data_IF_584881934062
#
_entry.id   IF_584881934062
#
_cell.length_a   1.000
_cell.length_b   1.000
_cell.length_c   1.000
_cell.angle_alpha   90.00
_cell.angle_beta   90.00
_cell.angle_gamma   90.00
#
_symmetry.space_group_name_H-M   'P 1'
#
loop_
_entity.id
_entity.type
_entity.pdbx_description
1 polymer ?
#
# COMPACT_ATOMS: atom_id res chain seq x y z
N UNK A 1 -31.49 -0.33 1.18
CA UNK A 1 -30.59 0.05 0.69
C UNK A 1 -29.56 -0.26 1.94
N UNK A 2 -28.28 0.17 1.47
CA UNK A 2 -27.34 -0.48 2.86
C UNK A 2 -26.40 0.94 3.49
N UNK A 3 -27.54 1.75 4.08
CA UNK A 3 -26.96 2.92 4.83
C UNK A 3 -26.70 3.86 4.33
N UNK A 4 -25.85 3.82 2.78
CA UNK A 4 -25.51 4.87 2.11
C UNK A 4 -26.16 5.90 1.58
N UNK A 5 -26.00 6.82 1.30
CA UNK A 5 -26.29 8.32 0.73
C UNK A 5 -26.21 8.31 -0.89
N UNK A 6 -25.81 7.37 -1.69
CA UNK A 6 -24.94 6.84 -3.02
C UNK A 6 -24.36 6.16 -3.17
N UNK A 7 -23.47 6.39 -4.50
CA UNK A 7 -22.58 5.67 -4.98
C UNK A 7 -20.73 6.23 -4.33
N UNK A 8 -20.45 5.49 -3.56
CA UNK A 8 -19.02 5.90 -2.99
C UNK A 8 -18.10 5.78 -3.33
N UNK A 9 -16.46 6.45 -3.09
CA UNK A 9 -14.88 5.73 -3.18
C UNK A 9 -14.87 4.20 -2.56
N UNK A 10 -13.94 3.25 -2.90
CA UNK A 10 -13.27 3.00 -2.06
C UNK A 10 -12.65 3.67 -0.99
N UNK A 11 -12.09 3.41 0.49
CA UNK A 11 -11.84 4.07 1.39
C UNK A 11 -10.53 4.53 1.45
N UNK A 12 -9.72 3.06 0.63
CA UNK A 12 -8.47 2.99 0.35
C UNK A 12 -7.96 4.18 -0.58
N UNK A 13 -9.27 3.97 -1.78
CA UNK A 13 -8.59 5.02 -2.17
C UNK A 13 -8.46 6.88 -2.33
N UNK A 14 -8.81 7.46 -0.98
CA UNK A 14 -8.49 8.27 0.04
C UNK A 14 -7.42 9.12 -0.39
N UNK A 15 -6.08 8.34 -0.54
CA UNK A 15 -4.52 8.81 -0.17
C UNK A 15 -4.51 9.50 -2.14
N UNK A 16 -5.09 8.15 -3.10
CA UNK A 16 -5.00 8.11 -4.62
C UNK A 16 -5.84 10.07 -4.71
N UNK A 17 -7.36 9.84 -4.47
CA UNK A 17 -7.70 11.43 -5.01
C UNK A 17 -7.65 12.72 -4.71
N UNK A 18 -6.68 12.50 -2.85
CA UNK A 18 -6.23 13.87 -2.22
C UNK A 18 -4.71 14.31 -3.17
N UNK A 19 -4.09 13.20 -3.56
CA UNK A 19 -2.40 14.15 -4.74
C UNK A 19 -2.89 14.55 -5.54
N UNK A 20 -2.26 15.64 -5.79
CA UNK A 20 -2.00 16.32 -6.63
C UNK A 20 -2.07 15.32 -8.21
N UNK A 21 -2.37 15.98 -9.51
CA UNK A 21 -2.41 15.83 -10.46
C UNK A 21 -0.87 15.68 -11.08
N UNK A 22 -0.24 14.29 -11.56
CA UNK A 22 1.08 14.46 -11.95
C UNK A 22 1.55 15.38 -13.09
N UNK A 23 0.28 15.65 -13.74
CA UNK A 23 0.53 16.91 -14.95
C UNK A 23 -0.24 17.72 -15.15
N UNK A 24 -0.74 19.13 -15.55
CA UNK A 24 -1.61 20.12 -15.94
C UNK A 24 -1.06 20.47 -17.00
N UNK A 25 -1.74 20.71 -18.09
CA UNK A 25 -2.50 21.61 -19.13
C UNK A 25 -1.53 22.86 -19.22
N UNK A 26 -0.49 22.51 -20.48
CA UNK A 26 0.62 23.72 -20.81
C UNK A 26 1.60 23.15 -19.86
N UNK A 27 1.98 22.30 -18.91
CA UNK A 27 2.82 21.55 -18.51
C UNK A 27 3.87 20.80 -19.61
N UNK A 28 4.93 20.51 -20.01
CA UNK A 28 5.54 19.53 -21.20
C UNK A 28 5.45 18.45 -20.93
N UNK A 29 5.60 17.41 -21.49
CA UNK A 29 5.31 15.63 -21.19
C UNK A 29 6.24 14.80 -20.25
N UNK A 30 5.65 14.38 -18.79
CA UNK A 30 6.35 13.71 -18.24
C UNK A 30 7.41 12.82 -18.74
N UNK A 31 7.39 11.99 -19.99
CA UNK A 31 7.55 11.59 -21.06
C UNK A 31 8.77 11.77 -21.55
N UNK A 32 10.11 12.17 -21.06
CA UNK A 32 10.36 13.33 -21.60
C UNK A 32 11.91 12.38 -22.28
N UNK A 33 11.76 11.14 -22.13
CA UNK A 33 13.09 10.27 -22.46
C UNK A 33 12.42 8.56 -23.34
N UNK A 34 13.21 8.09 -23.97
CA UNK A 34 12.79 7.19 -24.58
C UNK A 34 13.31 5.50 -24.14
N UNK A 35 14.25 5.61 -23.00
CA UNK A 35 14.89 4.65 -22.11
C UNK A 35 13.64 3.93 -21.73
N UNK A 36 13.59 2.60 -21.79
CA UNK A 36 12.88 1.24 -21.71
C UNK A 36 12.56 1.44 -20.14
N UNK A 37 13.81 1.50 -19.16
CA UNK A 37 13.49 1.63 -17.62
C UNK A 37 13.38 2.86 -17.29
N UNK A 38 12.78 3.93 -17.69
CA UNK A 38 12.46 5.61 -17.18
C UNK A 38 10.92 5.17 -16.98
N UNK A 39 11.38 5.91 -15.32
CA UNK A 39 9.74 5.45 -14.23
C UNK A 39 9.90 7.17 -13.56
N UNK A 40 9.20 7.59 -13.37
CA UNK A 40 8.59 9.05 -13.10
C UNK A 40 8.82 8.37 -11.67
N UNK A 41 9.61 9.17 -11.02
CA UNK A 41 9.84 9.26 -9.72
C UNK A 41 8.82 10.45 -8.89
N UNK A 42 8.10 10.01 -7.99
CA UNK A 42 6.74 10.49 -7.68
C UNK A 42 7.10 12.05 -6.84
N UNK A 43 6.58 12.69 -8.13
CA UNK A 43 6.51 14.20 -6.91
C UNK A 43 5.97 14.42 -6.00
N UNK A 44 6.07 13.63 -4.78
CA UNK A 44 5.39 14.29 -3.61
C UNK A 44 6.25 15.30 -2.94
N UNK A 45 5.76 16.56 -3.81
CA UNK A 45 6.12 17.87 -2.84
C UNK A 45 6.01 18.03 -1.20
N UNK A 46 7.07 17.30 -0.64
CA UNK A 46 6.98 17.25 0.56
C UNK A 46 7.12 18.27 1.32
N UNK A 47 7.11 19.41 1.20
CA UNK A 47 7.18 21.11 1.45
C UNK A 47 8.32 21.09 1.64
N UNK A 48 9.13 22.22 2.75
CA UNK A 48 10.39 22.98 2.45
C UNK A 48 10.86 22.43 3.48
N UNK A 49 10.43 21.09 3.98
CA UNK A 49 11.33 20.06 5.23
C UNK A 49 12.31 19.39 4.53
N UNK A 50 13.67 19.61 5.68
CA UNK A 50 14.48 18.92 5.05
C UNK A 50 14.74 17.17 5.22
N UNK A 51 14.39 17.21 3.87
CA UNK A 51 14.89 14.77 3.83
C UNK A 51 15.64 14.56 4.11
N UNK A 52 15.97 13.75 5.09
CA UNK A 52 17.37 13.35 5.97
C UNK A 52 17.76 12.19 5.03
N UNK A 53 17.48 11.91 3.63
CA UNK A 53 18.15 11.48 2.89
C UNK A 53 16.99 11.48 1.13
N UNK A 54 18.27 10.60 0.54
CA UNK A 54 18.09 10.70 -0.98
C UNK A 54 16.93 9.27 -1.50
N UNK A 55 16.60 8.32 -0.97
CA UNK A 55 15.80 7.20 -0.58
C UNK A 55 15.41 7.35 0.39
N UNK A 56 13.90 6.45 0.26
CA UNK A 56 13.26 5.10 0.87
C UNK A 56 11.88 4.84 0.45
N UNK A 57 11.59 4.18 1.95
CA UNK A 57 10.44 3.18 1.63
C UNK A 57 9.35 3.53 3.30
N UNK A 58 7.94 2.81 3.00
CA UNK A 58 7.00 3.56 3.65
C UNK A 58 7.47 1.80 4.67
N UNK A 59 7.47 2.21 5.75
CA UNK A 59 7.13 1.25 6.91
C UNK A 59 6.51 0.95 7.66
N UNK A 60 5.33 1.61 7.65
CA UNK A 60 3.69 1.63 8.63
C UNK A 60 3.05 2.17 7.93
N UNK A 61 1.62 2.13 8.11
CA UNK A 61 0.45 2.86 7.38
C UNK A 61 -0.77 2.67 8.46
N UNK A 62 -1.18 3.67 9.28
CA UNK A 62 -2.28 3.59 9.73
C UNK A 62 -3.46 4.33 9.15
N UNK A 63 -4.97 3.88 8.77
CA UNK A 63 -5.53 5.17 8.34
C UNK A 63 -6.88 5.00 9.08
N UNK A 64 -7.42 6.21 9.55
CA UNK A 64 -8.82 6.00 10.41
C UNK A 64 -9.88 6.43 9.75
N UNK A 65 -10.83 6.31 8.95
CA UNK A 65 -12.19 6.76 8.12
C UNK A 65 -13.51 7.13 8.83
N UNK A 66 -13.80 8.29 8.96
CA UNK A 66 -14.93 8.80 9.36
C UNK A 66 -16.01 9.11 8.70
N UNK A 67 -16.19 9.07 7.30
CA UNK A 67 -17.02 8.87 6.22
C UNK A 67 -16.61 8.17 4.88
N UNK A 68 -17.69 7.60 4.32
CA UNK A 68 -17.50 7.48 2.77
C UNK A 68 -16.98 8.59 1.79
N UNK A 69 -16.16 8.63 1.10
CA UNK A 69 -15.94 9.84 0.18
C UNK A 69 -17.45 9.18 -0.99
N UNK A 70 -18.14 10.13 -1.24
CA UNK A 70 -19.59 9.95 -2.07
C UNK A 70 -18.74 11.00 -3.43
N UNK A 71 -19.48 9.85 -4.44
CA UNK A 71 -19.50 10.58 -5.89
C UNK A 71 -19.81 11.91 -6.28
N UNK A 72 -18.25 12.86 -6.65
CA UNK A 72 -19.04 14.32 -7.21
C UNK A 72 -18.24 15.02 -5.71
N UNK A 73 -17.83 14.19 -4.51
CA UNK A 73 -16.90 15.34 -3.55
C UNK A 73 -15.55 14.93 -4.02
N UNK A 74 -14.96 16.53 -3.43
CA UNK A 74 -13.92 16.65 -3.85
C UNK A 74 -13.22 16.72 -2.21
N UNK A 75 -11.87 15.63 -2.91
CA UNK A 75 -10.67 15.74 -1.24
C UNK A 75 -9.59 15.98 -1.39
N UNK A 76 -9.14 17.01 0.08
CA UNK A 76 -7.99 17.46 0.04
C UNK A 76 -7.04 16.91 1.26
N UNK A 77 -5.97 17.15 1.44
CA UNK A 77 -5.52 17.26 2.50
C UNK A 77 -5.28 18.47 3.05
N UNK A 78 -5.93 18.86 4.60
CA UNK A 78 -5.70 19.96 5.06
C UNK A 78 -4.77 20.16 6.23
N UNK A 79 -4.23 19.17 6.83
CA UNK A 79 -3.25 19.15 7.84
C UNK A 79 -2.31 18.13 7.38
N UNK A 80 -1.03 18.84 7.58
CA UNK A 80 -0.17 17.72 7.30
C UNK A 80 0.97 17.94 8.42
N UNK A 81 1.30 17.00 9.54
CA UNK A 81 1.75 16.72 10.65
C UNK A 81 3.24 16.33 10.99
N UNK A 82 4.09 16.95 10.89
CA UNK A 82 5.16 15.84 11.11
C UNK A 82 5.30 15.35 12.88
N UNK A 83 4.70 13.61 13.15
CA UNK A 83 4.69 13.44 14.66
C UNK A 83 6.23 13.47 15.20
N UNK A 84 6.79 12.81 14.53
CA UNK A 84 8.02 11.53 14.96
C UNK A 84 9.40 12.07 14.25
N UNK A 85 10.37 11.94 14.40
CA UNK A 85 11.80 11.83 13.95
C UNK A 85 12.51 11.02 14.49
N UNK A 86 12.71 9.97 13.92
CA UNK A 86 14.03 9.40 15.04
C UNK A 86 14.80 8.52 13.71
N UNK A 87 15.98 9.32 13.95
CA UNK A 87 17.45 8.75 13.25
C UNK A 87 18.06 7.92 13.70
N UNK A 88 18.11 6.91 12.42
CA UNK A 88 18.95 5.80 12.85
C UNK A 88 19.74 5.11 11.79
N UNK A 89 21.03 4.27 11.92
CA UNK A 89 21.76 3.90 10.74
C UNK A 89 21.22 2.32 10.74
N UNK A 90 20.80 1.89 9.54
CA UNK A 90 20.19 0.44 9.17
C UNK A 90 21.68 -0.03 8.19
N UNK A 91 20.73 -1.49 7.63
CA UNK A 91 21.89 -1.92 6.48
C UNK A 91 21.71 -1.62 5.23
N UNK A 92 20.62 -0.51 4.85
CA UNK A 92 20.78 0.24 3.48
C UNK A 92 21.46 1.12 3.59
N UNK A 93 21.26 2.59 4.31
CA UNK A 93 21.81 3.50 4.28
C UNK A 93 21.75 4.07 6.15
N UNK A 94 22.28 5.09 6.31
CA UNK A 94 22.03 6.57 7.88
C UNK A 94 20.79 7.32 7.20
N UNK A 95 19.90 7.25 8.03
CA UNK A 95 18.68 8.29 7.54
C UNK A 95 17.74 8.03 8.95
N UNK A 96 16.44 8.36 9.09
CA UNK A 96 15.86 8.52 10.06
C UNK A 96 14.30 7.94 9.44
N UNK A 97 13.48 7.53 10.42
CA UNK A 97 12.31 7.46 10.45
C UNK A 97 11.58 8.29 10.80
N UNK A 98 10.49 8.82 9.97
CA UNK A 98 9.68 10.22 10.24
C UNK A 98 8.33 9.36 9.73
N UNK A 99 7.40 10.21 10.84
CA UNK A 99 6.29 9.77 10.96
C UNK A 99 4.85 11.20 10.57
N UNK A 100 4.01 10.78 9.83
CA UNK A 100 3.61 12.14 9.48
C UNK A 100 1.86 12.27 9.50
N UNK A 101 1.11 12.52 10.38
CA UNK A 101 -0.27 12.76 10.14
C UNK A 101 -0.74 13.36 9.44
N UNK A 102 -1.96 12.99 8.21
CA UNK A 102 -2.76 13.93 6.77
C UNK A 102 -3.82 13.91 7.80
N UNK A 103 -4.61 14.96 7.33
CA UNK A 103 -5.89 15.25 7.97
C UNK A 103 -7.20 15.07 6.64
N UNK A 104 -7.63 14.46 6.05
CA UNK A 104 -8.31 13.90 4.83
C UNK A 104 -9.55 15.16 5.09
N UNK A 105 -9.94 15.76 4.26
CA UNK A 105 -11.13 16.51 4.32
C UNK A 105 -11.84 17.10 3.34
N UNK A 106 -13.13 17.03 2.50
CA UNK A 106 -14.05 17.16 2.01
C UNK A 106 -14.23 18.90 1.39
N UNK A 107 -14.97 19.25 0.12
CA UNK A 107 -14.90 20.58 0.18
C UNK A 107 -16.14 21.71 1.05
N UNK A 108 -16.31 20.47 1.73
CA UNK A 108 -17.36 21.21 2.67
C UNK A 108 -16.43 21.29 4.07
N UNK A 109 -15.44 20.98 3.94
CA UNK A 109 -14.40 20.96 5.23
C UNK A 109 -14.71 19.43 6.79
N UNK A 110 -15.76 19.03 5.67
CA UNK A 110 -15.47 17.70 6.72
C UNK A 110 -14.74 16.75 6.83
N UNK A 111 -13.95 16.00 7.87
CA UNK A 111 -13.52 15.21 7.89
C UNK A 111 -13.44 13.90 7.78
N UNK A 112 -13.38 13.43 6.49
CA UNK A 112 -13.54 12.22 5.79
C UNK A 112 -12.46 10.89 6.21
N UNK A 113 -11.09 11.16 6.54
CA UNK A 113 -10.37 9.90 7.26
C UNK A 113 -8.91 10.89 7.56
N UNK A 114 -8.12 10.57 8.15
CA UNK A 114 -6.90 10.73 9.30
C UNK A 114 -6.15 9.55 8.80
N UNK A 115 -4.77 9.62 8.22
CA UNK A 115 -3.81 9.00 7.89
C UNK A 115 -2.28 9.23 8.68
N UNK A 116 -1.74 7.63 9.15
CA UNK A 116 -0.13 7.84 9.93
C UNK A 116 0.57 7.26 9.05
N UNK A 117 1.44 7.95 8.63
CA UNK A 117 2.24 7.08 7.51
C UNK A 117 3.77 7.68 7.75
N UNK A 118 4.14 6.46 8.15
CA UNK A 118 5.65 6.21 8.36
C UNK A 118 6.72 5.83 7.41
N UNK A 119 7.71 6.68 6.97
CA UNK A 119 8.85 6.29 6.17
C UNK A 119 10.46 6.11 6.76
N UNK A 120 11.12 5.22 6.12
CA UNK A 120 12.10 5.05 6.76
C UNK A 120 13.10 6.15 5.15
N UNK A 121 13.41 7.11 5.69
CA UNK A 121 14.01 8.51 4.69
C UNK A 121 15.96 7.85 4.61
N UNK A 122 16.70 7.75 3.78
CA UNK A 122 18.06 7.71 3.82
C UNK A 122 18.73 7.87 2.92
N UNK A 123 20.61 7.99 3.11
CA UNK A 123 21.40 8.01 2.05
C UNK A 123 21.66 6.43 1.91
N UNK A 124 21.67 5.75 0.75
CA UNK A 124 22.15 4.15 0.83
C UNK A 124 23.72 4.31 1.04
N UNK A 125 24.02 3.15 1.16
CA UNK A 125 25.69 2.99 1.58
C UNK A 125 26.09 2.76 0.42
N UNK A 126 27.55 3.17 -0.01
CA UNK A 126 28.30 3.10 -1.44
C UNK A 126 28.03 1.62 -1.82
N UNK A 127 27.90 1.61 -2.90
CA UNK A 127 27.13 -0.02 -3.96
C UNK A 127 29.13 -0.81 -3.60
N UNK A 128 29.20 -1.77 -3.23
CA UNK A 128 30.75 -2.28 -3.64
C UNK A 128 30.91 -2.42 -4.92
N UNK A 129 31.43 -2.04 -5.72
CA UNK A 129 31.73 -2.15 -7.18
C UNK A 129 31.74 -4.16 -7.24
N UNK A 130 31.88 -3.83 -8.49
CA UNK A 130 31.92 -5.80 -8.53
C UNK A 130 30.87 -6.67 -8.01
N UNK A 131 30.00 -6.40 -7.02
CA UNK A 131 28.71 -6.83 -6.65
C UNK A 131 27.41 -6.73 -7.75
N UNK A 132 27.52 -7.59 -9.16
CA UNK A 132 26.20 -8.09 -9.43
C UNK A 132 25.17 -9.22 -8.18
N UNK A 133 24.51 -8.95 -8.56
CA UNK A 133 23.45 -9.67 -7.15
C UNK A 133 23.07 -10.57 -8.42
N UNK A 134 24.37 -11.96 -8.03
CA UNK A 134 24.22 -13.53 -9.00
C UNK A 134 22.70 -13.46 -8.98
N UNK A 135 22.56 -14.34 -9.74
CA UNK A 135 20.81 -14.67 -9.98
C UNK A 135 20.49 -15.64 -9.21
N UNK A 136 21.66 -16.61 -9.35
CA UNK A 136 21.96 -17.79 -7.86
C UNK A 136 21.51 -17.52 -6.68
N UNK A 137 22.08 -16.10 -5.97
CA UNK A 137 21.41 -15.97 -4.83
C UNK A 137 20.14 -15.70 -4.60
N UNK A 138 19.66 -14.89 -5.51
CA UNK A 138 18.02 -14.93 -5.26
C UNK A 138 17.31 -16.38 -5.97
N UNK A 139 18.19 -16.87 -6.88
CA UNK A 139 17.01 -18.16 -7.40
C UNK A 139 17.19 -19.61 -5.74
N UNK A 140 18.52 -19.65 -4.84
CA UNK A 140 18.49 -20.10 -4.04
C UNK A 140 17.83 -20.45 -2.77
N UNK A 141 17.90 -18.89 -2.82
CA UNK A 141 16.55 -18.53 -1.43
C UNK A 141 15.22 -18.59 -1.84
N UNK A 142 14.93 -18.73 -3.06
CA UNK A 142 12.99 -18.78 -3.98
C UNK A 142 13.17 -20.18 -3.69
N UNK A 143 13.80 -20.77 -3.49
CA UNK A 143 14.25 -22.54 -4.36
C UNK A 143 14.14 -22.85 -3.10
N UNK A 144 14.39 -22.43 -1.98
CA UNK A 144 14.62 -23.17 -0.52
C UNK A 144 13.16 -22.84 0.14
N UNK A 145 12.37 -22.07 -0.43
CA UNK A 145 11.01 -21.77 -0.01
C UNK A 145 9.79 -21.87 -1.23
N UNK A 146 10.37 -23.50 -1.59
CA UNK A 146 9.25 -24.37 -2.01
C UNK A 146 8.30 -24.69 -1.08
N UNK A 147 7.26 -24.75 -1.13
CA UNK A 147 5.83 -24.42 -0.30
C UNK A 147 5.40 -25.83 0.47
N UNK A 148 6.01 -25.63 1.87
CA UNK A 148 5.65 -26.57 2.50
C UNK A 148 4.16 -25.88 3.20
N UNK A 149 2.94 -26.50 3.13
CA UNK A 149 2.07 -26.78 3.98
C UNK A 149 0.97 -25.43 4.00
N UNK A 150 0.93 -24.59 3.53
CA UNK A 150 0.14 -23.44 2.67
C UNK A 150 -1.13 -24.26 1.96
N UNK A 151 -2.51 -24.95 2.79
CA UNK A 151 -3.56 -25.21 1.83
C UNK A 151 -4.75 -23.37 2.26
N UNK A 152 -3.82 -23.46 0.67
CA UNK A 152 -4.34 -22.31 -0.04
C UNK A 152 -4.78 -22.18 -1.56
N UNK A 153 -6.47 -22.02 -1.80
CA UNK A 153 -6.40 -22.37 -3.34
C UNK A 153 -5.51 -21.74 -4.35
N UNK A 154 -5.01 -22.22 -5.40
CA UNK A 154 -4.54 -21.38 -6.66
C UNK A 154 -4.91 -20.35 -6.97
N UNK A 155 -6.64 -20.33 -6.98
CA UNK A 155 -7.19 -19.12 -7.32
C UNK A 155 -8.83 -19.04 -6.05
N UNK A 156 -8.78 -17.45 -6.40
CA UNK A 156 -10.42 -17.59 -5.36
C UNK A 156 -10.35 -17.32 -3.71
N UNK A 157 -11.33 -17.17 -3.12
CA UNK A 157 -11.36 -17.95 -1.91
C UNK A 157 -11.62 -18.92 -1.91
N UNK A 158 -11.30 -19.44 -0.58
CA UNK A 158 -11.42 -21.68 -0.12
C UNK A 158 -12.88 -21.54 -0.57
N UNK A 159 -13.55 -22.67 -1.44
CA UNK A 159 -14.61 -22.89 -1.65
C UNK A 159 -15.83 -23.46 -0.96
N UNK A 160 -15.60 -22.90 0.44
CA UNK A 160 -16.11 -22.94 1.58
C UNK A 160 -16.73 -21.44 2.07
N UNK A 161 -16.52 -20.22 1.20
CA UNK A 161 -16.60 -19.07 1.35
C UNK A 161 -17.90 -18.41 0.72
N UNK A 162 -18.95 -18.67 0.94
CA UNK A 162 -20.19 -17.87 0.35
C UNK A 162 -20.47 -16.58 0.63
N UNK A 163 -19.88 -15.97 0.10
CA UNK A 163 -19.60 -14.53 -0.26
C UNK A 163 -21.10 -13.43 -0.54
N UNK A 164 -22.50 -14.62 -0.94
CA UNK A 164 -23.97 -14.14 -0.99
C UNK A 164 -24.23 -13.95 0.16
N UNK A 165 -24.02 -14.26 1.35
CA UNK A 165 -24.99 -14.33 2.99
C UNK A 165 -23.92 -13.20 3.88
N UNK A 166 -24.54 -12.16 4.11
CA UNK A 166 -24.46 -11.38 5.02
C UNK A 166 -24.53 -11.81 6.04
N UNK A 167 -22.73 -11.73 6.76
CA UNK A 167 -22.63 -11.97 8.24
C UNK A 167 -23.15 -10.55 9.06
N UNK A 168 -23.72 -10.93 10.17
CA UNK A 168 -23.97 -10.22 10.81
C UNK A 168 -23.02 -9.82 12.38
N UNK A 169 -22.96 -9.26 13.16
CA UNK A 169 -22.81 -9.13 14.74
C UNK A 169 -22.27 -10.11 15.23
N UNK A 170 -23.72 -10.64 15.49
CA UNK A 170 -24.22 -11.69 16.10
C UNK A 170 -23.95 -13.46 15.71
N UNK A 171 -23.35 -13.26 14.17
CA UNK A 171 -23.07 -14.33 13.87
C UNK A 171 -21.50 -14.47 13.95
N UNK A 172 -20.59 -13.92 14.54
CA UNK A 172 -19.33 -14.00 14.60
C UNK A 172 -18.82 -13.73 15.97
N UNK A 173 -17.47 -14.25 16.58
CA UNK A 173 -16.82 -14.26 17.89
C UNK A 173 -15.61 -14.22 17.56
N UNK A 174 -15.01 -13.82 18.98
CA UNK A 174 -13.06 -14.06 19.06
C UNK A 174 -13.21 -15.23 18.65
N UNK A 175 -11.61 -15.05 17.90
CA UNK A 175 -11.13 -16.47 17.57
C UNK A 175 -11.64 -17.01 16.26
N UNK A 176 -13.39 -16.97 15.90
CA UNK A 176 -12.99 -17.25 14.27
C UNK A 176 -12.56 -17.19 13.20
N UNK A 177 -11.79 -18.54 12.61
CA UNK A 177 -10.95 -17.92 11.46
C UNK A 177 -11.97 -17.39 10.48
N UNK A 178 -10.88 -16.17 9.47
CA UNK A 178 -11.08 -15.91 8.40
C UNK A 178 -11.30 -16.68 6.89
N UNK A 179 -12.27 -16.92 6.57
CA UNK A 179 -11.92 -17.26 4.91
C UNK A 179 -10.73 -17.28 4.63
N UNK A 180 -9.82 -18.01 3.86
CA UNK A 180 -8.72 -17.58 3.45
C UNK A 180 -8.75 -17.18 1.71
N UNK A 181 -7.92 -16.35 1.32
CA UNK A 181 -8.57 -16.09 -0.30
C UNK A 181 -6.90 -15.87 -1.02
N UNK A 182 -6.82 -16.80 -2.13
CA UNK A 182 -5.77 -16.71 -3.02
C UNK A 182 -6.08 -15.41 -4.38
N UNK A 183 -5.18 -14.33 -4.31
CA UNK A 183 -5.45 -13.49 -4.95
C UNK A 183 -3.46 -13.36 -5.63
N UNK A 184 -3.53 -14.11 -6.90
CA UNK A 184 -2.69 -14.09 -7.95
C UNK A 184 -2.18 -13.02 -7.74
N UNK A 185 -0.72 -12.47 -7.89
CA UNK A 185 0.14 -11.30 -8.12
C UNK A 185 0.66 -11.17 -9.33
N UNK A 186 0.33 -10.58 -10.69
CA UNK A 186 0.84 -10.79 -11.68
C UNK A 186 1.36 -9.61 -12.23
N UNK A 187 2.48 -9.73 -13.22
CA UNK A 187 3.05 -8.38 -13.36
C UNK A 187 2.18 -7.48 -14.08
N UNK A 188 1.07 -7.49 -15.26
CA UNK A 188 -0.20 -6.92 -15.07
C UNK A 188 -1.07 -6.55 -14.18
N UNK A 189 -1.02 -7.12 -13.05
CA UNK A 189 -1.52 -6.47 -11.71
C UNK A 189 -1.22 -5.41 -11.42
N UNK A 190 0.38 -5.38 -11.50
CA UNK A 190 1.47 -4.31 -10.86
C UNK A 190 0.94 -3.39 -11.77
N UNK A 191 1.19 -3.66 -13.13
CA UNK A 191 1.08 -2.58 -13.87
C UNK A 191 -0.33 -1.70 -14.21
N UNK A 192 -1.67 -2.42 -13.41
CA UNK A 192 -2.73 -1.48 -13.84
C UNK A 192 -2.96 -0.98 -12.35
N UNK A 193 -2.52 -1.51 -11.04
CA UNK A 193 -2.27 -0.79 -10.22
C UNK A 193 -1.50 0.09 -9.59
N UNK A 194 -0.29 0.29 -10.34
CA UNK A 194 0.35 1.82 -10.63
C UNK A 194 -0.58 2.52 -11.19
N UNK A 195 -1.56 2.30 -12.39
CA UNK A 195 -2.37 3.23 -13.08
C UNK A 195 -3.41 3.97 -12.02
N UNK A 196 -3.85 2.75 -11.91
CA UNK A 196 -5.21 3.22 -10.51
C UNK A 196 -4.93 3.97 -9.79
N UNK A 197 -3.79 3.74 -8.93
CA UNK A 197 -3.67 4.83 -7.77
C UNK A 197 -2.44 5.95 -8.08
N UNK A 198 -2.21 6.00 -9.21
CA UNK A 198 -0.69 6.97 -9.54
C UNK A 198 0.23 6.98 -9.05
N UNK A 199 0.61 5.63 -8.53
CA UNK A 199 2.42 5.60 -7.80
C UNK A 199 3.29 4.89 -8.89
N UNK A 200 3.78 5.80 -9.90
CA UNK A 200 4.16 5.39 -11.02
C UNK A 200 5.91 5.09 -10.90
N UNK A 201 6.05 4.86 -9.34
CA UNK A 201 7.37 4.04 -9.30
C UNK A 201 7.76 3.06 -9.49
N UNK A 202 9.28 3.15 -10.28
CA UNK A 202 9.42 1.62 -10.91
C UNK A 202 9.39 0.64 -10.11
N UNK A 203 9.86 0.52 -8.67
CA UNK A 203 10.29 -0.30 -7.77
C UNK A 203 8.81 -1.32 -7.70
N UNK A 204 7.62 -0.77 -8.29
CA UNK A 204 6.40 -1.86 -8.07
C UNK A 204 6.30 -2.20 -9.14
N UNK A 205 6.93 -2.19 -10.89
CA UNK A 205 6.23 -2.25 -12.11
C UNK A 205 7.42 -2.89 -12.99
N UNK A 206 8.94 -2.47 -12.36
CA UNK A 206 10.15 -2.43 -13.11
C UNK A 206 11.72 -3.34 -12.36
N UNK A 207 11.69 -4.48 -12.72
CA UNK A 207 12.75 -5.42 -12.18
C UNK A 207 13.84 -4.88 -11.92
N UNK A 208 14.68 -4.16 -13.02
CA UNK A 208 15.95 -3.78 -12.82
C UNK A 208 15.88 -2.52 -12.17
N UNK A 209 14.65 -1.62 -12.06
CA UNK A 209 14.65 -0.52 -11.09
C UNK A 209 14.25 -1.26 -9.58
N UNK A 210 13.58 -2.07 -9.29
CA UNK A 210 13.46 -3.03 -7.78
C UNK A 210 15.01 -3.93 -7.13
N UNK A 211 15.39 -4.11 -8.74
CA UNK A 211 16.96 -4.78 -8.25
C UNK A 211 17.67 -3.57 -7.71
N UNK A 212 18.04 -2.53 -8.42
CA UNK A 212 18.86 -1.34 -8.45
C UNK A 212 18.64 -0.62 -7.16
N UNK A 213 17.28 -0.93 -6.51
CA UNK A 213 17.28 -0.40 -4.87
C UNK A 213 17.32 -1.51 -3.53
N UNK A 214 17.47 -2.75 -4.04
CA UNK A 214 18.08 -3.85 -3.68
C UNK A 214 16.53 -4.61 -3.15
N UNK A 215 15.66 -4.77 -3.74
CA UNK A 215 14.77 -5.94 -3.56
C UNK A 215 14.79 -6.34 -4.97
N UNK A 216 14.64 -7.97 -4.03
CA UNK A 216 15.25 -9.27 -5.13
C UNK A 216 14.32 -8.78 -6.39
N UNK A 217 13.03 -8.60 -6.56
CA UNK A 217 12.26 -7.93 -7.67
C UNK A 217 11.38 -7.06 -7.29
N UNK A 218 10.12 -6.87 -8.29
CA UNK A 218 9.00 -6.06 -7.80
C UNK A 218 7.97 -6.42 -7.18
N UNK A 219 7.00 -5.86 -6.50
CA UNK A 219 6.39 -6.18 -5.59
C UNK A 219 5.52 -5.08 -5.45
N UNK A 220 4.06 -5.49 -4.93
CA UNK A 220 3.09 -4.36 -4.66
C UNK A 220 3.10 -3.12 -3.68
N UNK A 221 2.60 -2.43 -4.03
CA UNK A 221 2.86 -0.98 -2.97
C UNK A 221 1.99 -1.34 -1.72
N UNK A 222 1.83 -0.60 -0.42
CA UNK A 222 0.63 -0.92 0.77
C UNK A 222 -0.40 -0.68 0.50
N UNK A 223 -0.79 0.69 -0.56
CA UNK A 223 -2.01 0.87 -0.71
C UNK A 223 -2.59 -0.05 -1.82
N UNK A 224 -2.36 -0.73 -2.30
CA UNK A 224 -2.83 -1.94 -3.24
C UNK A 224 -3.07 -3.25 -2.13
N UNK A 225 -2.53 -3.61 -1.47
CA UNK A 225 -2.81 -4.30 -0.49
C UNK A 225 -3.67 -4.56 0.64
N UNK A 226 -3.69 -3.01 0.93
CA UNK A 226 -4.45 -2.68 2.03
C UNK A 226 -6.39 -2.39 0.82
N UNK A 227 -6.42 -2.35 0.05
CA UNK A 227 -7.54 -2.04 -1.35
C UNK A 227 -7.99 -3.53 -1.36
N UNK A 228 -7.89 -4.47 -1.01
CA UNK A 228 -7.95 -5.75 -0.91
C UNK A 228 -8.89 -6.48 0.24
N UNK A 229 -9.05 -5.41 1.23
CA UNK A 229 -9.45 -5.55 2.90
C UNK A 229 -10.18 -5.02 3.12
N UNK A 230 -11.55 -4.54 2.77
CA UNK A 230 -12.42 -3.56 3.28
C UNK A 230 -14.06 -3.55 3.10
N UNK A 231 -14.53 -3.81 4.31
CA UNK A 231 -16.13 -3.66 4.58
C UNK A 231 -16.47 -2.70 5.62
N UNK A 232 -17.75 -2.56 5.52
CA UNK A 232 -18.44 -1.93 7.07
C UNK A 232 -19.94 -2.35 7.67
N UNK A 233 -20.75 -2.26 8.45
CA UNK A 233 -20.93 -1.25 10.07
C UNK A 233 -21.04 -2.19 11.37
N UNK A 234 -19.96 -1.30 12.45
CA UNK A 234 -20.18 -2.47 14.06
C UNK A 234 -18.56 -3.07 13.99
N UNK A 235 -17.94 -2.67 14.73
CA UNK A 235 -16.26 -2.93 15.03
C UNK A 235 -16.20 -4.04 15.18
N UNK A 236 -15.49 -4.58 14.16
CA UNK A 236 -14.38 -6.17 14.60
C UNK A 236 -13.35 -5.89 13.89
N UNK A 237 -12.24 -6.43 15.40
CA UNK A 237 -10.79 -6.63 14.98
C UNK A 237 -9.88 -7.79 14.52
N UNK A 238 -9.73 -7.40 13.16
CA UNK A 238 -9.52 -8.75 12.15
C UNK A 238 -8.08 -8.66 12.25
N UNK A 239 -7.17 -9.62 12.90
CA UNK A 239 -5.55 -9.63 12.68
C UNK A 239 -5.58 -10.42 11.57
N UNK A 240 -5.50 -9.84 10.41
CA UNK A 240 -5.27 -10.34 9.36
C UNK A 240 -3.91 -10.72 8.89
N UNK A 241 -3.60 -11.50 8.00
CA UNK A 241 -1.88 -11.69 8.21
C UNK A 241 -1.61 -12.19 6.23
N UNK A 242 -1.24 -11.34 5.29
CA UNK A 242 -0.84 -11.64 4.17
C UNK A 242 0.50 -12.68 3.91
N UNK A 243 0.95 -13.74 3.53
CA UNK A 243 2.17 -14.34 2.95
C UNK A 243 2.35 -14.26 1.33
N UNK A 244 3.42 -13.67 1.05
CA UNK A 244 4.16 -14.57 -0.44
C UNK A 244 4.03 -15.85 -0.95
N UNK A 245 4.40 -16.44 -1.58
CA UNK A 245 4.32 -17.71 -2.09
C UNK A 245 5.81 -18.28 -1.44
N UNK A 246 6.43 -17.85 -0.82
CA UNK A 246 7.77 -17.99 -0.05
C UNK A 246 7.45 -18.21 1.49
N UNK A 247 6.50 -17.85 2.06
CA UNK A 247 5.51 -17.94 3.65
C UNK A 247 6.41 -16.54 4.21
N UNK A 248 6.90 -15.32 3.41
CA UNK A 248 6.90 -14.38 3.92
C UNK A 248 5.99 -13.38 4.32
N UNK A 249 5.29 -12.56 5.52
CA UNK A 249 4.88 -11.96 5.63
C UNK A 249 4.54 -10.80 5.00
N UNK A 250 3.96 -10.06 4.54
CA UNK A 250 3.64 -9.16 3.69
C UNK A 250 2.45 -7.69 3.90
N UNK A 251 2.30 -8.18 5.37
CA UNK A 251 1.49 -7.23 5.87
C UNK A 251 -0.29 -7.82 5.39
N UNK A 252 -1.28 -7.15 6.05
CA UNK A 252 -1.31 -5.60 7.06
C UNK A 252 -0.75 -6.31 8.39
N UNK A 253 -1.32 -5.57 9.40
CA UNK A 253 -1.13 -5.93 10.92
C UNK A 253 -3.11 -6.10 11.41
N UNK A 254 -3.36 -5.55 12.56
CA UNK A 254 -4.74 -5.38 12.59
C UNK A 254 -5.36 -4.58 11.93
N UNK A 255 -6.63 -5.05 11.38
CA UNK A 255 -7.71 -4.37 10.49
C UNK A 255 -8.79 -4.31 11.58
N UNK A 256 -9.33 -2.99 11.37
CA UNK A 256 -10.55 -2.56 12.53
C UNK A 256 -11.80 -2.75 10.93
N UNK A 257 -12.21 -3.59 10.73
CA UNK A 257 -13.40 -3.86 9.85
C UNK A 257 -15.16 -3.92 10.53
N UNK A 258 -16.00 -3.76 9.52
CA UNK A 258 -17.39 -3.61 10.74
C UNK A 258 -18.57 -4.41 9.96
N UNK A 259 -19.50 -4.95 10.64
CA UNK A 259 -20.31 -6.14 10.62
C UNK A 259 -21.64 -5.43 11.18
N UNK A 260 -22.72 -5.43 10.37
CA UNK A 260 -24.07 -4.77 10.23
C UNK A 260 -25.04 -5.76 11.71
N UNK A 261 -25.29 -5.15 12.40
CA UNK A 261 -26.31 -5.95 13.78
C UNK A 261 -27.59 -6.52 13.09
N UNK A 262 -28.65 -7.23 13.21
CA UNK A 262 -29.54 -7.29 13.34
C UNK A 262 -30.53 -6.52 13.44
#
# INVERSE_FOLDING_TARGET
>A
EAGYKGVFAPYTMLQTYSGSANWQPGQPTLWRRSQPDFTLRAQVEQGEIPQPGTHGFATDVEIEYFQPLYLGERVSVRERRLLNVNPKRTSVGDGAFLTWESRFCNQRGDLVGVARTSQYLYVPHPRREGKTVSEEQGEAKAASASGAGTDVPEWGSDPRSDWSTQLFFEDVKEGDDVSRVAFPITIQRLVMEAGANRDFNGIHHNREIARSHGAPDMFCNNFFLQGMQQDGQNLVELKMWSENSRGISVGPGPVLVMLPSR
#
